data_IF_048620107645
#
_entry.id   IF_048620107645
#
_cell.length_a   1.000
_cell.length_b   1.000
_cell.length_c   1.000
_cell.angle_alpha   90.00
_cell.angle_beta   90.00
_cell.angle_gamma   90.00
#
_symmetry.space_group_name_H-M   'P 1'
#
loop_
_entity.id
_entity.type
_entity.pdbx_description
1 polymer ?
#
# COMPACT_ATOMS: atom_id res chain seq x y z
N UNK A 1 15.30 7.97 2.74
CA UNK A 1 14.48 8.54 1.21
C UNK A 1 12.88 7.78 1.46
N UNK A 2 11.93 8.55 0.55
CA UNK A 2 10.65 8.15 0.58
C UNK A 2 10.82 7.25 -0.71
N UNK A 3 9.87 6.23 -0.62
CA UNK A 3 9.97 5.76 -2.11
C UNK A 3 8.92 4.46 -1.86
N UNK A 4 8.33 4.72 -3.01
CA UNK A 4 6.85 3.59 -3.28
C UNK A 4 7.09 3.14 -4.64
N UNK A 5 6.87 2.38 -4.86
CA UNK A 5 7.43 1.29 -5.94
C UNK A 5 5.96 0.04 -5.93
N UNK A 6 5.22 -0.19 -7.39
CA UNK A 6 4.78 -1.28 -7.67
C UNK A 6 4.87 -1.79 -8.50
N UNK A 7 5.04 -3.24 -8.12
CA UNK A 7 5.58 -4.25 -9.35
C UNK A 7 3.87 -4.96 -9.45
N UNK A 8 3.78 -5.16 -10.77
CA UNK A 8 2.60 -6.41 -11.30
C UNK A 8 2.75 -7.51 -11.52
N UNK A 9 2.31 -8.57 -11.03
CA UNK A 9 2.42 -10.12 -11.53
C UNK A 9 1.43 -10.62 -11.51
N UNK A 10 0.87 -10.82 -13.01
CA UNK A 10 -0.31 -11.59 -13.52
C UNK A 10 -2.10 -10.67 -12.32
N UNK A 11 -2.55 -11.20 -11.87
CA UNK A 11 -3.57 -10.59 -10.95
C UNK A 11 -3.10 -10.26 -9.60
N UNK A 12 -1.62 -9.72 -9.27
CA UNK A 12 -1.37 -9.19 -7.64
C UNK A 12 -0.31 -8.05 -8.51
N UNK A 13 -0.73 -7.58 -7.30
CA UNK A 13 0.25 -6.13 -7.52
C UNK A 13 0.87 -5.98 -6.24
N UNK A 14 2.60 -6.27 -5.95
CA UNK A 14 3.21 -5.93 -4.92
C UNK A 14 3.85 -3.97 -4.48
N UNK A 15 3.31 -2.91 -3.71
CA UNK A 15 3.28 -2.33 -3.53
C UNK A 15 4.42 -1.91 -2.33
N UNK A 16 6.08 -1.45 -2.63
CA UNK A 16 6.82 -1.68 -1.95
C UNK A 16 7.20 0.08 -1.32
N UNK A 17 7.32 0.17 0.12
CA UNK A 17 7.35 1.26 0.85
C UNK A 17 8.57 1.81 1.50
N UNK A 18 8.92 2.53 1.45
CA UNK A 18 10.06 2.08 2.55
C UNK A 18 10.31 4.11 2.69
N UNK A 19 11.59 4.32 3.83
CA UNK A 19 11.47 5.40 4.21
C UNK A 19 10.39 5.70 5.56
N UNK A 20 10.01 7.43 5.91
CA UNK A 20 9.27 7.29 6.50
C UNK A 20 7.64 8.00 6.08
N UNK A 21 6.89 7.05 6.94
CA UNK A 21 5.39 7.60 6.00
C UNK A 21 4.55 8.42 6.97
N UNK A 22 5.03 9.86 6.65
CA UNK A 22 4.31 11.34 7.37
C UNK A 22 3.06 11.15 6.62
N UNK A 23 2.46 12.14 7.29
CA UNK A 23 1.53 13.15 6.57
C UNK A 23 1.48 13.59 5.20
N UNK A 24 2.91 14.10 4.88
CA UNK A 24 3.16 14.37 3.45
C UNK A 24 2.89 13.12 2.53
N UNK A 25 4.12 12.16 2.90
CA UNK A 25 4.01 10.93 1.80
C UNK A 25 3.07 9.71 1.87
N UNK A 26 2.03 9.64 3.01
CA UNK A 26 0.82 9.09 3.62
C UNK A 26 -0.09 9.20 1.90
N UNK A 27 -0.34 10.66 1.46
CA UNK A 27 -0.94 10.71 0.42
C UNK A 27 -0.49 9.74 -0.93
N UNK A 28 1.11 9.83 -1.27
CA UNK A 28 1.47 9.32 -2.07
C UNK A 28 1.22 7.59 -2.16
N UNK A 29 1.45 6.97 -0.96
CA UNK A 29 1.02 5.69 -0.44
C UNK A 29 -0.15 4.95 -1.01
N UNK A 30 -1.04 6.16 -0.37
CA UNK A 30 -2.65 5.99 -0.41
C UNK A 30 -2.96 5.82 -2.04
N UNK A 31 -2.61 6.47 -2.76
CA UNK A 31 -2.75 6.79 -4.37
C UNK A 31 -2.28 5.54 -4.94
N UNK A 32 -1.36 5.22 -4.39
CA UNK A 32 -0.59 3.98 -4.97
C UNK A 32 -1.25 2.45 -5.25
N UNK A 33 -1.30 2.26 -3.90
CA UNK A 33 -2.54 1.53 -2.86
C UNK A 33 -3.77 1.37 -3.91
N UNK A 34 -4.41 2.64 -4.15
CA UNK A 34 -5.83 2.45 -4.23
C UNK A 34 -5.60 1.69 -6.08
N UNK A 35 -4.93 2.75 -6.83
CA UNK A 35 -4.68 2.32 -7.89
C UNK A 35 -3.99 1.25 -8.40
N UNK A 36 -3.23 0.61 -7.34
CA UNK A 36 -3.29 -1.00 -8.15
C UNK A 36 -3.95 -1.63 -8.00
N UNK A 37 -5.08 -1.36 -6.59
CA UNK A 37 -6.16 -2.52 -6.36
C UNK A 37 -7.27 -2.00 -7.38
N UNK A 38 -7.31 -0.77 -8.30
CA UNK A 38 -8.36 -0.81 -9.95
C UNK A 38 -7.35 -1.72 -10.92
N UNK A 39 -6.63 -2.04 -10.54
CA UNK A 39 -5.69 -3.08 -11.62
C UNK A 39 -5.63 -4.37 -11.56
N UNK A 40 -5.62 -4.60 -10.47
CA UNK A 40 -5.61 -5.92 -10.20
C UNK A 40 -6.61 -6.78 -8.71
N UNK A 41 -6.95 -7.61 -8.67
CA UNK A 41 -7.53 -8.02 -7.55
C UNK A 41 -6.49 -8.02 -6.01
N UNK A 42 -5.24 -8.99 -6.02
CA UNK A 42 -4.75 -8.93 -4.94
C UNK A 42 -3.74 -8.14 -5.03
N UNK A 43 -3.28 -7.32 -3.51
CA UNK A 43 -2.21 -6.76 -3.64
C UNK A 43 -1.71 -6.40 -2.24
N UNK A 44 -0.54 -6.71 -2.30
CA UNK A 44 0.29 -6.61 -0.97
C UNK A 44 1.09 -5.57 -0.41
N UNK A 45 1.25 -5.01 0.26
CA UNK A 45 1.71 -3.80 1.24
C UNK A 45 3.05 -4.48 1.45
N UNK A 46 4.28 -4.24 1.35
CA UNK A 46 5.48 -4.28 2.05
C UNK A 46 6.02 -3.08 3.08
N UNK A 47 6.51 -3.49 3.96
CA UNK A 47 6.77 -2.73 4.73
C UNK A 47 7.85 -2.59 5.42
N UNK A 48 8.80 -3.78 4.72
CA UNK A 48 10.27 -4.05 5.48
C UNK A 48 10.99 -2.75 5.22
N UNK A 49 11.08 -2.02 4.35
CA UNK A 49 11.70 -1.08 4.39
C UNK A 49 11.24 0.26 5.18
N UNK A 50 10.45 0.47 5.87
CA UNK A 50 9.51 1.68 6.73
C UNK A 50 10.53 1.49 7.51
N UNK A 51 11.27 3.16 7.85
CA UNK A 51 11.84 3.26 8.93
C UNK A 51 10.82 3.91 10.24
N UNK A 52 9.55 4.45 9.80
CA UNK A 52 8.70 5.15 10.39
C UNK A 52 7.43 5.40 9.96
N UNK A 53 6.13 5.18 10.45
CA UNK A 53 4.70 4.65 10.23
C UNK A 53 4.13 5.69 10.94
N UNK A 54 3.53 7.25 10.92
CA UNK A 54 2.50 7.25 11.59
C UNK A 54 1.08 7.47 11.88
N UNK A 55 0.06 8.02 11.97
CA UNK A 55 -1.55 7.68 11.83
C UNK A 55 -1.48 7.75 10.68
N UNK A 56 -1.14 8.75 10.16
CA UNK A 56 -1.50 8.76 8.68
C UNK A 56 -1.65 8.13 7.44
N UNK A 57 -0.09 7.62 8.25
CA UNK A 57 0.34 6.35 7.02
C UNK A 57 -0.52 5.17 7.96
N UNK A 58 -0.64 4.97 8.64
CA UNK A 58 -1.55 3.92 9.10
C UNK A 58 -3.05 4.03 8.79
N UNK A 59 -3.38 5.19 8.68
CA UNK A 59 -4.98 5.47 8.00
C UNK A 59 -4.77 5.08 6.00
N UNK A 60 -4.09 5.92 5.85
CA UNK A 60 -3.75 4.78 4.23
C UNK A 60 -3.77 3.52 4.19
N UNK A 61 -3.42 2.81 4.81
CA UNK A 61 -3.50 1.20 4.76
C UNK A 61 -5.16 1.39 4.99
N UNK A 62 -5.36 1.44 6.63
CA UNK A 62 -6.89 1.36 6.10
C UNK A 62 -7.76 1.82 5.52
N UNK A 63 -7.24 2.44 4.48
CA UNK A 63 -8.41 2.59 3.59
C UNK A 63 -8.48 1.65 2.23
N UNK A 64 -7.30 1.68 2.02
CA UNK A 64 -6.77 0.76 0.59
C UNK A 64 -7.40 -0.96 1.54
N UNK A 65 -7.54 -1.59 2.90
CA UNK A 65 -8.37 -2.57 3.05
C UNK A 65 -9.57 -2.52 2.62
N UNK A 66 -9.71 -1.54 3.13
CA UNK A 66 -11.40 -1.04 3.05
C UNK A 66 -12.01 -1.10 1.83
N UNK A 67 -11.29 -0.54 1.15
CA UNK A 67 -11.19 -0.86 -0.63
C UNK A 67 -11.42 -1.93 -0.55
N UNK A 68 -10.11 -2.37 -0.44
CA UNK A 68 -10.08 -3.90 -1.37
C UNK A 68 -11.78 -4.87 -0.78
N UNK A 69 -11.91 -4.58 0.61
CA UNK A 69 -12.99 -5.42 0.94
C UNK A 69 -14.66 -4.66 0.52
N UNK A 70 -14.65 -3.63 0.04
CA UNK A 70 -15.57 -3.04 -0.47
C UNK A 70 -15.90 -4.29 -1.90
N UNK A 71 -14.71 -3.98 -2.67
CA UNK A 71 -15.00 -4.91 -3.83
C UNK A 71 -14.35 -6.07 -4.06
N UNK A 72 -14.61 -6.93 -3.05
CA UNK A 72 -14.30 -8.43 -2.83
C UNK A 72 -13.02 -8.49 -3.28
N UNK A 73 -11.98 -7.64 -3.29
CA UNK A 73 -10.36 -8.28 -3.64
C UNK A 73 -9.77 -8.69 -1.99
N UNK A 74 -9.01 -9.13 -2.66
CA UNK A 74 -7.65 -9.68 -1.67
C UNK A 74 -6.56 -8.33 -1.12
N UNK A 75 -5.78 -7.83 0.07
CA UNK A 75 -5.58 -6.98 0.65
C UNK A 75 -4.64 -7.51 1.46
N UNK A 76 -3.54 -7.39 2.03
CA UNK A 76 -2.12 -8.40 2.91
C UNK A 76 -1.18 -7.50 2.52
N UNK A 77 -0.59 -7.61 4.34
CA UNK A 77 0.59 -6.86 4.67
C UNK A 77 1.57 -8.05 4.36
N UNK A 78 2.70 -7.45 4.02
CA UNK A 78 3.81 -8.51 3.65
C UNK A 78 5.22 -8.05 4.23
N UNK A 79 5.46 -8.91 5.11
CA UNK A 79 6.57 -8.74 6.43
C UNK A 79 7.63 -9.32 5.34
N UNK A 80 8.48 -8.42 5.49
CA UNK A 80 10.16 -9.64 4.84
C UNK A 80 10.87 -9.79 6.42
#
# INVERSE_FOLDING_TARGET
MNDCKVELDGDFALVRVSGEVDLSWSQSVRKAILDALGKVRNVGVELSGVAYIDSSGIAALVEGFQSARGKCQKFSLVAA
#
